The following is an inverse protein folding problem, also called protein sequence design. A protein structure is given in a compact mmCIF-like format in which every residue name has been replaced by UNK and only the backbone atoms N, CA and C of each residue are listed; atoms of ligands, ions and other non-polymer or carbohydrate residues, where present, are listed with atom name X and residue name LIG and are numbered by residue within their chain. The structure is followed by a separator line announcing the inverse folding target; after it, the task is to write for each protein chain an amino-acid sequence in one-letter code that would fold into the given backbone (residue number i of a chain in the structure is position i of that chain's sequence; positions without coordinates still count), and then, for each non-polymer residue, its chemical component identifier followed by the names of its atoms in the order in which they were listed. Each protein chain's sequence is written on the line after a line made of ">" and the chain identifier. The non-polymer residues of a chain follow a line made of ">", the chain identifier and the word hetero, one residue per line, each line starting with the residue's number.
data_IF_151142860152
#
_entry.id   IF_151142860152
#
_cell.length_a   1.000
_cell.length_b   1.000
_cell.length_c   1.000
_cell.angle_alpha   90.00
_cell.angle_beta   90.00
_cell.angle_gamma   90.00
#
_symmetry.space_group_name_H-M   'P 1'
#
loop_
_entity.id
_entity.type
_entity.pdbx_description
1 polymer ?
#
# COMPACT_ATOMS: atom_id res chain seq x y z
N UNK A 1 -17.36 -17.46 12.51
CA UNK A 1 -16.85 -15.97 12.23
C UNK A 1 -15.63 -16.51 11.84
N UNK A 2 -14.84 -16.46 11.66
CA UNK A 2 -13.25 -16.33 11.57
C UNK A 2 -12.85 -16.69 9.68
N UNK A 3 -12.69 -15.42 9.26
CA UNK A 3 -12.07 -15.44 8.17
C UNK A 3 -11.25 -14.41 7.83
N UNK A 4 -10.38 -13.75 8.34
CA UNK A 4 -9.21 -12.83 8.86
C UNK A 4 -8.25 -13.62 9.20
N UNK A 5 -6.92 -13.66 8.51
CA UNK A 5 -6.37 -12.87 6.90
C UNK A 5 -5.39 -13.89 6.61
N UNK A 6 -5.65 -14.01 5.08
CA UNK A 6 -4.51 -13.96 4.36
C UNK A 6 -4.61 -13.40 3.00
N UNK A 7 -4.75 -12.39 3.04
CA UNK A 7 -4.28 -11.63 1.46
C UNK A 7 -3.36 -11.30 1.39
N UNK A 8 -3.26 -12.37 0.11
CA UNK A 8 -1.68 -12.52 -0.49
C UNK A 8 -1.10 -11.58 -0.85
N UNK A 9 0.11 -11.14 -0.92
CA UNK A 9 0.24 -9.90 -2.14
C UNK A 9 0.55 -10.92 -3.07
N UNK A 10 -0.42 -10.63 -3.79
CA UNK A 10 0.05 -11.08 -5.43
C UNK A 10 1.20 -10.27 -6.40
N UNK A 11 2.28 -11.03 -6.01
CA UNK A 11 3.28 -10.64 -6.59
C UNK A 11 3.46 -9.98 -7.72
N UNK A 12 2.33 -10.09 -8.82
CA UNK A 12 2.24 -10.13 -10.21
C UNK A 12 1.74 -8.50 -10.10
N UNK A 13 0.87 -8.51 -9.50
CA UNK A 13 -0.15 -7.11 -9.14
C UNK A 13 0.35 -6.16 -8.51
N UNK A 14 0.67 -5.03 -8.91
CA UNK A 14 0.90 -3.70 -8.46
C UNK A 14 -0.05 -2.71 -7.88
N UNK A 15 -1.22 -4.14 -6.94
CA UNK A 15 -2.54 -3.09 -6.50
C UNK A 15 -2.50 -3.53 -4.90
N UNK A 16 -2.25 -2.35 -4.33
CA UNK A 16 -2.86 -2.69 -2.67
C UNK A 16 -3.73 -2.18 -2.07
N UNK A 17 -4.41 -3.20 -2.26
CA UNK A 17 -5.78 -2.87 -1.14
C UNK A 17 -5.64 -2.37 0.53
N UNK A 18 -6.42 -1.64 0.84
CA UNK A 18 -5.70 -1.17 2.25
C UNK A 18 -7.40 -1.89 3.06
N UNK A 19 -7.45 -1.70 4.01
CA UNK A 19 -8.37 -2.41 5.32
C UNK A 19 -7.90 -1.94 6.53
N UNK A 20 -8.01 -2.35 7.85
CA UNK A 20 -7.83 -1.92 8.82
C UNK A 20 -6.89 -2.19 9.57
N UNK A 21 -5.62 -2.53 8.70
CA UNK A 21 -4.39 -2.60 9.27
C UNK A 21 -3.67 -1.09 10.15
N UNK A 22 -2.67 -1.24 10.42
CA UNK A 22 -2.11 0.22 10.84
C UNK A 22 -1.46 1.05 9.44
N UNK A 23 -0.96 2.31 9.13
CA UNK A 23 -0.62 2.93 7.55
C UNK A 23 0.63 1.71 7.65
N UNK A 24 1.76 2.21 8.53
CA UNK A 24 3.11 1.10 8.20
C UNK A 24 3.32 0.03 7.49
N UNK A 25 1.78 -0.59 8.05
CA UNK A 25 2.05 -1.74 7.42
C UNK A 25 2.08 -1.85 5.90
N UNK A 26 0.83 -0.66 5.06
CA UNK A 26 1.26 -0.36 3.66
C UNK A 26 2.25 -0.13 3.31
N UNK A 27 2.87 0.93 3.60
CA UNK A 27 4.26 1.48 3.82
C UNK A 27 5.56 0.60 3.19
N UNK A 28 5.26 -0.30 4.38
CA UNK A 28 6.12 -1.71 3.78
C UNK A 28 5.87 -2.54 2.65
N UNK A 29 4.58 -2.42 2.51
CA UNK A 29 3.99 -3.43 1.03
C UNK A 29 4.51 -2.42 0.01
N UNK A 30 4.21 -1.41 0.23
CA UNK A 30 4.33 -0.37 -1.75
C UNK A 30 5.50 -0.37 -1.71
N UNK A 31 6.81 -0.41 0.04
CA UNK A 31 8.22 -0.44 -0.71
C UNK A 31 8.51 -1.68 -1.14
N UNK A 32 8.06 -2.58 -0.44
CA UNK A 32 8.63 -3.63 -0.98
C UNK A 32 8.35 -4.06 -2.54
N UNK A 33 7.12 -3.67 -3.16
CA UNK A 33 6.87 -3.40 -4.41
C UNK A 33 6.99 -2.60 -5.41
N UNK A 34 7.99 -1.78 -4.80
CA UNK A 34 8.61 -1.08 -5.95
C UNK A 34 10.10 -1.05 -5.77
N UNK A 35 10.34 -1.58 -4.39
CA UNK A 35 12.13 -2.12 -4.50
C UNK A 35 12.30 -3.68 -5.09
N UNK A 36 11.07 -4.34 -5.61
CA UNK A 36 11.29 -5.62 -6.19
C UNK A 36 11.65 -5.56 -7.69
N UNK A 37 11.82 -4.10 -8.01
CA UNK A 37 11.99 -3.91 -9.52
C UNK A 37 11.15 -4.26 -10.70
N UNK A 38 9.75 -5.04 -10.41
CA UNK A 38 9.11 -5.61 -11.38
C UNK A 38 8.16 -4.32 -11.38
N UNK A 39 7.36 -3.14 -10.89
CA UNK A 39 6.52 -2.26 -11.45
C UNK A 39 7.09 -1.05 -10.80
N UNK A 40 6.70 -0.11 -11.85
CA UNK A 40 7.18 1.41 -11.43
C UNK A 40 6.14 2.09 -10.85
N UNK A 41 5.20 1.65 -10.95
CA UNK A 41 3.58 2.38 -10.28
C UNK A 41 2.82 1.60 -9.38
N UNK A 42 2.49 1.89 -8.25
CA UNK A 42 1.53 1.12 -7.13
C UNK A 42 0.22 1.28 -7.20
N UNK A 43 -0.72 1.09 -7.40
CA UNK A 43 -2.02 1.45 -7.14
C UNK A 43 -2.75 1.38 -6.11
N UNK A 44 -3.22 2.14 -5.05
CA UNK A 44 -3.90 2.09 -3.70
C UNK A 44 -5.47 2.05 -3.63
N UNK A 45 -5.82 0.99 -3.39
CA UNK A 45 -7.55 1.00 -3.52
C UNK A 45 -7.96 1.17 -2.24
N UNK A 46 -8.76 1.54 -1.80
CA UNK A 46 -9.43 1.84 -0.47
C UNK A 46 -11.28 2.15 -0.51
N UNK A 47 -11.86 1.95 0.41
CA UNK A 47 -13.14 2.57 0.10
C UNK A 47 -13.81 2.78 1.42
N UNK A 48 -14.96 3.64 1.78
CA UNK A 48 -15.07 4.03 3.07
C UNK A 48 -13.88 4.72 4.18
N UNK A 49 -14.22 4.44 5.28
CA UNK A 49 -13.44 4.79 6.12
C UNK A 49 -11.42 4.38 5.88
N UNK A 50 -11.74 3.75 5.59
CA UNK A 50 -10.16 2.96 5.13
C UNK A 50 -9.55 3.77 3.88
N UNK A 51 -10.09 4.95 3.58
CA UNK A 51 -9.56 6.09 2.29
C UNK A 51 -8.90 6.91 2.61
N UNK A 52 -8.66 7.21 4.24
CA UNK A 52 -8.04 7.94 5.04
C UNK A 52 -6.41 7.71 5.16
N UNK A 53 -7.08 6.46 5.68
CA UNK A 53 -5.53 5.42 6.29
C UNK A 53 -4.71 5.21 4.82
N UNK A 54 -5.33 4.95 3.47
CA UNK A 54 -4.77 4.88 2.16
C UNK A 54 -3.79 6.17 1.67
N UNK A 55 -4.41 7.25 2.00
CA UNK A 55 -4.41 8.71 1.99
C UNK A 55 -2.87 9.01 3.18
N UNK A 56 -3.24 8.28 3.94
CA UNK A 56 -1.73 8.52 5.21
C UNK A 56 -0.97 7.18 4.75
N UNK A 57 -1.28 6.36 3.92
CA UNK A 57 0.20 5.47 3.96
C UNK A 57 1.04 6.20 2.31
N UNK A 58 0.09 6.66 1.20
CA UNK A 58 0.91 7.40 0.03
C UNK A 58 1.55 8.31 0.84
N UNK A 59 1.18 8.89 1.50
CA UNK A 59 1.96 10.42 2.01
C UNK A 59 3.34 10.11 2.62
N UNK A 60 2.99 9.52 3.44
CA UNK A 60 3.94 8.61 4.57
C UNK A 60 5.29 7.93 3.28
N UNK A 61 4.61 7.29 2.48
CA UNK A 61 5.71 6.56 1.77
C UNK A 61 6.63 7.91 1.01
N UNK A 62 5.36 8.89 -0.04
CA UNK A 62 5.88 9.76 -0.78
C UNK A 62 6.96 10.79 0.23
N UNK A 63 6.67 11.55 1.51
CA UNK A 63 7.18 12.01 2.14
C UNK A 63 8.58 11.55 2.90
N UNK A 64 8.85 10.06 3.57
CA UNK A 64 9.70 9.94 4.06
C UNK A 64 10.64 8.95 2.98
N UNK A 65 10.37 8.58 2.10
CA UNK A 65 10.97 7.10 1.42
C UNK A 65 10.87 7.64 0.03
N UNK A 66 10.51 8.51 -0.98
CA UNK A 66 10.18 8.61 -2.13
C UNK A 66 10.28 10.06 -2.12
N UNK A 67 11.58 10.90 -1.89
CA UNK A 67 11.85 11.93 -2.25
C UNK A 67 11.14 13.06 -3.95
N UNK A 68 11.24 12.20 -4.43
CA UNK A 68 10.60 12.54 -6.34
C UNK A 68 9.40 11.46 -6.28
N UNK A 69 8.48 11.14 -5.95
CA UNK A 69 7.60 10.09 -6.44
C UNK A 69 6.24 11.16 -6.87
N UNK A 70 5.28 10.41 -7.72
CA UNK A 70 3.86 11.66 -8.01
C UNK A 70 3.29 11.06 -7.30
N UNK A 71 1.94 11.83 -6.47
CA UNK A 71 1.09 10.85 -5.73
C UNK A 71 -0.60 10.77 -6.12
#
# INVERSE_FOLDING_TARGET
>A
MSKDEKKKIDTDSNIIYVGNKPPMNYVTAIMALLNSGNFTEVVIKARGNAISRAVDAAEITHNRFLTNAEV
#
